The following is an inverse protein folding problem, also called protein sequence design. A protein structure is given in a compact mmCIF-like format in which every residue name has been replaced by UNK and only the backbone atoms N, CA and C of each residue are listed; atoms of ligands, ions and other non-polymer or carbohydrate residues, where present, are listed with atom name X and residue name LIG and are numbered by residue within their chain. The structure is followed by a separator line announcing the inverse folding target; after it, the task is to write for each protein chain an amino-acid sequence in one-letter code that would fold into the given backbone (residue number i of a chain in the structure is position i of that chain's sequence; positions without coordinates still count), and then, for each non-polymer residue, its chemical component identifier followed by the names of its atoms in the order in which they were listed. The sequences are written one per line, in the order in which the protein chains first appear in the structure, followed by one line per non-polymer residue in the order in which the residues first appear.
data_IF_555961149679
#
_entry.id   IF_555961149679
#
_cell.length_a   1.000
_cell.length_b   1.000
_cell.length_c   1.000
_cell.angle_alpha   90.00
_cell.angle_beta   90.00
_cell.angle_gamma   90.00
#
_symmetry.space_group_name_H-M   'P 1'
#
loop_
_entity.id
_entity.type
_entity.pdbx_description
1 polymer ?
#
# COMPACT_ATOMS: atom_id res chain seq x y z
N UNK A 1 -12.31 12.64 5.12
CA UNK A 1 -12.46 11.64 4.84
C UNK A 1 -10.55 10.89 4.73
N UNK A 2 -9.98 10.24 5.84
CA UNK A 2 -8.89 9.78 5.30
C UNK A 2 -8.32 8.80 4.08
N UNK A 3 -9.47 8.31 3.64
CA UNK A 3 -9.36 7.40 2.68
C UNK A 3 -8.89 8.48 1.02
N UNK A 4 -9.68 9.74 0.92
CA UNK A 4 -9.43 10.81 -0.07
C UNK A 4 -7.93 11.50 0.20
N UNK A 5 -7.83 11.48 1.08
CA UNK A 5 -6.47 12.09 1.55
C UNK A 5 -5.19 11.03 1.21
N UNK A 6 -5.44 10.10 1.39
CA UNK A 6 -4.47 9.12 0.74
C UNK A 6 -4.63 8.81 -0.63
N UNK A 7 -5.83 8.99 -1.44
CA UNK A 7 -5.81 8.71 -2.82
C UNK A 7 -5.30 9.91 -3.45
N UNK A 8 -5.90 11.59 -3.06
CA UNK A 8 -5.17 12.89 -3.05
C UNK A 8 -3.69 12.28 -3.55
N UNK A 9 -3.20 12.62 -2.47
CA UNK A 9 -1.68 11.59 -2.50
C UNK A 9 -0.74 10.79 -3.39
N UNK A 10 -1.85 9.87 -3.30
CA UNK A 10 -1.46 8.92 -4.67
C UNK A 10 -1.51 9.64 -6.05
N UNK A 11 -2.32 10.14 -6.54
CA UNK A 11 -2.75 10.88 -8.03
C UNK A 11 -1.69 10.93 -8.76
N UNK A 12 -0.62 11.85 -8.04
CA UNK A 12 0.51 12.40 -8.61
C UNK A 12 1.54 11.90 -8.60
N UNK A 13 1.60 10.49 -7.70
CA UNK A 13 2.63 10.19 -7.74
C UNK A 13 2.60 8.72 -8.69
N UNK A 14 1.09 8.28 -9.51
CA UNK A 14 1.04 7.33 -10.14
C UNK A 14 1.24 8.01 -11.76
N UNK A 15 0.66 9.55 -11.70
CA UNK A 15 1.28 10.01 -13.02
C UNK A 15 2.40 10.38 -13.31
N UNK A 16 3.20 10.19 -12.61
CA UNK A 16 4.88 10.51 -12.29
C UNK A 16 5.63 8.82 -12.72
N UNK A 17 5.03 7.79 -12.53
CA UNK A 17 5.59 6.87 -12.58
C UNK A 17 4.93 5.99 -14.39
N UNK A 18 5.96 5.29 -14.57
CA UNK A 18 5.50 4.78 -15.83
C UNK A 18 4.39 3.61 -15.69
N UNK A 19 3.47 3.75 -16.76
CA UNK A 19 2.53 2.01 -16.47
C UNK A 19 3.27 0.77 -16.23
N UNK A 20 2.59 0.25 -15.08
CA UNK A 20 3.05 -1.34 -14.60
C UNK A 20 2.53 -1.91 -15.38
N UNK A 21 3.04 -2.95 -16.66
CA UNK A 21 2.54 -3.78 -17.40
C UNK A 21 3.00 -5.25 -16.80
N UNK A 22 3.96 -5.42 -16.09
CA UNK A 22 4.48 -6.77 -15.61
C UNK A 22 4.74 -6.68 -13.75
N UNK A 23 4.98 -7.81 -13.33
CA UNK A 23 5.41 -8.09 -11.85
C UNK A 23 6.69 -7.49 -11.54
N UNK A 24 6.66 -6.28 -10.24
CA UNK A 24 7.73 -5.71 -9.88
C UNK A 24 8.29 -6.57 -8.63
N UNK A 25 9.24 -7.07 -8.46
CA UNK A 25 10.06 -7.77 -7.39
C UNK A 25 10.36 -6.75 -6.52
N UNK A 26 9.92 -6.79 -4.97
CA UNK A 26 10.39 -6.04 -3.99
C UNK A 26 11.81 -5.81 -4.03
N UNK A 27 12.78 -4.19 -4.10
CA UNK A 27 13.56 -4.72 -3.94
C UNK A 27 14.22 -3.02 -4.76
N UNK A 28 15.34 -3.00 -5.28
CA UNK A 28 16.24 -1.63 -5.80
C UNK A 28 16.86 -1.01 -5.07
N UNK A 29 16.47 0.11 -4.12
CA UNK A 29 17.63 0.87 -3.44
C UNK A 29 16.88 0.60 -1.62
N UNK A 30 18.04 0.47 -0.94
CA UNK A 30 17.99 0.54 0.54
C UNK A 30 15.81 1.02 0.96
N UNK A 31 15.64 2.17 0.58
CA UNK A 31 14.74 3.63 0.62
C UNK A 31 13.81 2.58 0.19
N UNK A 32 13.73 2.13 -0.87
CA UNK A 32 12.17 0.92 -1.65
C UNK A 32 12.04 -0.03 -1.17
N UNK A 33 13.57 -0.67 -0.57
CA UNK A 33 12.91 -2.40 -0.28
C UNK A 33 12.42 -1.80 1.35
N UNK A 34 12.56 -0.42 2.65
CA UNK A 34 11.75 -0.65 3.50
C UNK A 34 10.61 -0.12 3.15
N UNK A 35 10.25 0.41 2.45
CA UNK A 35 8.51 1.05 1.66
C UNK A 35 7.97 -0.29 1.73
N UNK A 36 8.91 -1.54 0.98
CA UNK A 36 8.48 -2.74 0.34
C UNK A 36 7.97 -3.96 1.76
N UNK A 37 8.90 -3.25 2.61
CA UNK A 37 8.57 -4.19 3.81
C UNK A 37 7.39 -3.67 4.99
N UNK A 38 7.58 -2.59 5.04
CA UNK A 38 6.43 -1.71 5.65
C UNK A 38 5.23 -1.76 4.71
N UNK A 39 5.13 -2.14 3.49
CA UNK A 39 3.45 -2.79 2.70
C UNK A 39 3.67 -3.86 3.20
N UNK A 40 4.44 -4.90 3.48
CA UNK A 40 4.10 -6.26 4.04
C UNK A 40 4.00 -6.36 5.21
N UNK A 41 4.06 -5.65 6.31
CA UNK A 41 3.40 -5.24 7.53
C UNK A 41 1.93 -4.57 7.55
N UNK A 42 1.70 -3.53 7.02
CA UNK A 42 0.03 -3.07 6.50
C UNK A 42 -0.49 -4.38 6.06
N UNK A 43 0.12 -4.91 4.90
CA UNK A 43 -0.89 -5.85 4.37
C UNK A 43 -1.53 -7.33 5.62
N UNK A 44 -0.03 -7.68 6.29
CA UNK A 44 -0.47 -8.44 7.99
C UNK A 44 -1.27 -7.93 8.57
N UNK A 45 -1.32 -6.54 8.90
CA UNK A 45 -2.09 -5.64 9.53
C UNK A 45 -3.68 -5.45 9.02
N UNK A 46 -3.81 -5.48 7.82
CA UNK A 46 -5.17 -5.42 7.25
C UNK A 46 -5.86 -7.27 7.42
N UNK A 47 -4.78 -8.32 7.20
CA UNK A 47 -5.68 -9.55 7.42
C UNK A 47 -5.96 -9.85 9.08
N UNK A 48 -5.18 -9.14 9.87
CA UNK A 48 -5.83 -9.17 10.92
C UNK A 48 -6.88 -8.37 11.35
N UNK A 49 -7.33 -7.20 11.32
CA UNK A 49 -8.39 -6.44 10.92
C UNK A 49 -9.49 -7.53 9.94
N UNK A 50 -8.97 -8.02 8.98
CA UNK A 50 -10.46 -9.41 8.43
C UNK A 50 -10.35 -10.59 9.33
N UNK A 51 -10.07 -10.89 10.29
CA UNK A 51 -9.74 -11.82 11.24
C UNK A 51 -10.82 -10.94 12.38
N UNK A 52 -10.06 -10.08 12.67
CA UNK A 52 -11.44 -9.51 13.82
C UNK A 52 -12.62 -8.96 13.66
N UNK A 53 -12.68 -8.93 12.25
CA UNK A 53 -14.24 -8.13 11.55
C UNK A 53 -15.24 -9.41 12.09
N UNK A 54 -14.88 -10.85 11.24
CA UNK A 54 -15.30 -12.08 10.98
C UNK A 54 -15.99 -12.58 12.78
N UNK A 55 -14.81 -12.04 13.76
CA UNK A 55 -15.20 -12.61 15.13
C UNK A 55 -15.70 -11.48 15.86
N UNK A 56 -15.83 -10.24 15.87
CA UNK A 56 -16.65 -9.38 16.79
C UNK A 56 -17.68 -8.50 15.94
N UNK A 57 -17.49 -8.49 14.32
CA UNK A 57 -18.97 -7.91 13.53
C UNK A 57 -20.62 -8.52 14.04
N UNK A 58 -20.84 -7.47 14.93
CA UNK A 58 -22.38 -8.03 15.04
C UNK A 58 -23.25 -6.66 14.93
N UNK A 59 -24.52 -6.71 15.15
CA UNK A 59 -25.44 -5.70 14.90
C UNK A 59 -25.24 -4.75 16.33
N UNK A 60 -24.79 -5.28 17.74
CA UNK A 60 -24.42 -4.69 18.56
C UNK A 60 -23.40 -3.54 18.59
N UNK A 61 -22.44 -4.68 17.93
CA UNK A 61 -21.27 -4.13 17.91
C UNK A 61 -20.18 -3.98 16.00
N UNK A 62 -21.24 -3.33 15.26
CA UNK A 62 -20.73 -3.49 13.84
C UNK A 62 -19.27 -2.67 13.34
N UNK A 63 -18.59 -3.39 12.44
CA UNK A 63 -17.21 -3.21 12.52
C UNK A 63 -17.23 -2.02 11.12
N UNK A 64 -15.63 -0.92 11.45
CA UNK A 64 -15.83 0.11 10.59
C UNK A 64 -15.23 0.01 9.38
N UNK A 65 -15.91 -0.51 8.63
CA UNK A 65 -15.34 -1.32 6.91
C UNK A 65 -14.37 -0.37 6.33
N UNK A 66 -14.70 1.34 6.91
CA UNK A 66 -14.05 2.38 6.26
C UNK A 66 -11.89 1.68 6.65
N UNK A 67 -12.22 1.47 7.40
CA UNK A 67 -11.03 0.98 7.95
C UNK A 67 -9.83 -0.10 7.20
N UNK A 68 -10.76 -1.40 6.67
CA UNK A 68 -9.80 -1.99 5.35
C UNK A 68 -9.92 -1.09 4.14
N UNK A 69 -10.81 -0.44 3.87
CA UNK A 69 -10.00 0.57 2.42
C UNK A 69 -9.51 1.21 2.60
N UNK A 70 -9.34 1.84 3.71
CA UNK A 70 -8.20 3.03 3.87
C UNK A 70 -6.70 1.75 4.72
N UNK A 71 -6.59 0.30 4.62
CA UNK A 71 -5.38 -0.35 4.85
C UNK A 71 -5.14 -0.56 3.74
N UNK A 72 -5.80 -1.02 2.69
CA UNK A 72 -5.83 -1.31 1.39
C UNK A 72 -5.34 -0.02 0.74
N UNK A 73 -5.85 1.18 0.68
CA UNK A 73 -5.39 2.22 -0.56
C UNK A 73 -3.93 2.70 0.55
N UNK A 74 -3.42 2.44 1.95
CA UNK A 74 -2.41 2.82 2.98
C UNK A 74 -1.15 1.72 1.65
N UNK A 75 -1.65 0.61 1.81
CA UNK A 75 -0.70 -0.30 1.32
C UNK A 75 -0.32 -0.13 -0.13
N UNK A 76 -0.94 0.59 -1.04
CA UNK A 76 -0.84 1.34 -2.49
C UNK A 76 -0.02 2.23 -2.56
N UNK A 77 -0.56 2.90 -1.65
CA UNK A 77 0.74 4.09 -1.41
C UNK A 77 1.96 4.02 -1.27
N UNK A 78 2.25 2.95 -0.21
CA UNK A 78 3.46 2.33 0.16
C UNK A 78 4.56 1.66 -1.18
N UNK A 79 3.49 1.00 -1.72
CA UNK A 79 3.80 0.65 -3.07
C UNK A 79 4.69 1.54 -4.16
N UNK A 80 3.43 2.28 -4.37
CA UNK A 80 4.02 3.73 -5.17
C UNK A 80 4.77 4.45 -4.77
N UNK A 81 4.90 4.65 -3.47
CA UNK A 81 6.27 5.79 -3.07
C UNK A 81 7.88 4.92 -3.13
N UNK A 82 7.49 3.25 -2.85
CA UNK A 82 8.51 2.48 -3.04
C UNK A 82 9.62 2.70 -4.67
N UNK A 83 8.91 2.50 -5.32
CA UNK A 83 9.01 2.60 -6.98
C UNK A 83 9.43 3.98 -6.94
N UNK A 84 8.76 4.90 -6.69
CA UNK A 84 9.31 6.77 -7.07
C UNK A 84 10.76 6.81 -6.36
N UNK A 85 10.29 6.08 -4.67
CA UNK A 85 12.08 6.33 -4.47
C UNK A 85 13.26 5.85 -5.25
N UNK A 86 12.68 4.44 -5.78
CA UNK A 86 13.49 3.89 -6.85
C UNK A 86 14.03 4.37 -7.57
N UNK A 87 13.21 5.16 -8.66
CA UNK A 87 13.15 5.88 -9.52
C UNK A 87 14.14 6.98 -9.22
N UNK A 88 13.78 7.74 -8.39
CA UNK A 88 14.54 9.13 -7.77
C UNK A 88 15.66 8.68 -7.91
N UNK A 89 16.48 7.32 -7.21
CA UNK A 89 17.96 6.87 -6.76
C UNK A 89 18.14 6.55 -7.77
N UNK A 90 17.83 5.96 -8.99
CA UNK A 90 18.57 5.59 -10.32
C UNK A 90 18.70 3.76 -9.95
N UNK A 91 17.59 3.66 -9.15
CA UNK A 91 17.85 2.17 -8.87
C UNK A 91 16.86 1.23 -9.69
N UNK A 92 17.55 0.32 -10.53
CA UNK A 92 16.56 -0.63 -11.99
C UNK A 92 15.82 -1.10 -10.90
N UNK A 93 14.14 -1.78 -11.22
CA UNK A 93 13.31 -2.11 -10.43
C UNK A 93 13.46 -3.58 -11.17
N UNK A 94 13.59 -4.80 -10.58
CA UNK A 94 13.08 -6.01 -11.45
C UNK A 94 11.97 -6.52 -11.40
N UNK A 95 11.98 -6.89 -12.89
CA UNK A 95 10.40 -7.82 -13.48
C UNK A 95 10.21 -8.90 -13.65
N UNK A 96 9.01 -9.41 -13.31
CA UNK A 96 9.24 -11.10 -14.19
C UNK A 96 8.14 -10.99 -14.87
#
# INVERSE_FOLDING_TARGET
NHVKQLEDKLQPHLQALPEQNCFILNGGGQCGSFLHWARTVCRRAERECVTLKRLTNSERHPFNDSLLVYMNRLSDYLFTAARLINRQQGCEEKKV
#
